data_IF_097418561478
#
_entry.id   IF_097418561478
#
_cell.length_a   1.000
_cell.length_b   1.000
_cell.length_c   1.000
_cell.angle_alpha   90.00
_cell.angle_beta   90.00
_cell.angle_gamma   90.00
#
_symmetry.space_group_name_H-M   'P 1'
#
loop_
_entity.id
_entity.type
_entity.pdbx_description
1 polymer ?
#
# COMPACT_ATOMS: atom_id res chain seq x y z
N UNK A 1 18.59 0.07 -17.73
CA UNK A 1 19.41 0.69 -16.61
C UNK A 1 19.10 0.79 -15.09
N UNK A 2 19.44 0.57 -13.98
CA UNK A 2 18.82 0.49 -13.10
C UNK A 2 18.67 1.88 -12.00
N UNK A 3 17.64 1.95 -11.64
CA UNK A 3 17.25 3.43 -11.23
C UNK A 3 16.76 3.44 -9.50
N UNK A 4 17.33 4.37 -9.06
CA UNK A 4 17.53 4.51 -7.57
C UNK A 4 15.96 5.05 -7.01
N UNK A 5 14.85 4.57 -6.36
CA UNK A 5 13.88 5.44 -5.82
C UNK A 5 14.06 5.76 -4.26
N UNK A 6 13.56 6.72 -3.87
CA UNK A 6 13.72 7.10 -2.76
C UNK A 6 12.49 8.42 -2.29
N UNK A 7 11.80 8.11 -1.25
CA UNK A 7 10.94 9.35 -0.75
C UNK A 7 11.46 9.73 0.32
N UNK A 8 11.52 10.85 0.03
CA UNK A 8 11.43 11.94 1.57
C UNK A 8 10.54 12.79 1.53
N UNK A 9 9.70 13.09 2.60
CA UNK A 9 8.82 13.88 3.29
C UNK A 9 7.65 14.35 1.93
N UNK A 10 7.54 12.85 1.46
CA UNK A 10 6.20 12.84 0.28
C UNK A 10 6.62 13.51 -0.84
N UNK A 11 7.71 13.31 -0.83
CA UNK A 11 8.36 13.36 -2.25
C UNK A 11 9.16 12.26 -2.95
N UNK A 12 8.84 12.10 -4.21
CA UNK A 12 9.57 10.99 -4.80
C UNK A 12 10.70 11.03 -5.99
N UNK A 13 11.79 10.79 -5.22
CA UNK A 13 13.12 11.25 -6.31
C UNK A 13 13.98 10.13 -6.80
N UNK A 14 14.87 10.14 -7.82
CA UNK A 14 15.20 9.23 -8.92
C UNK A 14 16.85 9.52 -8.92
N UNK A 15 17.59 8.34 -8.80
CA UNK A 15 19.12 8.96 -8.85
C UNK A 15 19.44 9.39 -7.43
N UNK A 16 18.90 9.25 -6.57
CA UNK A 16 19.58 9.99 -5.25
C UNK A 16 20.54 10.04 -4.88
N UNK A 17 21.27 9.17 -4.80
CA UNK A 17 22.95 8.59 -4.64
C UNK A 17 23.81 9.67 -5.72
N UNK A 18 23.82 10.16 -6.47
CA UNK A 18 24.45 11.27 -7.59
C UNK A 18 23.87 12.34 -7.96
N UNK A 19 22.84 12.85 -8.64
CA UNK A 19 22.26 13.35 -8.43
C UNK A 19 20.62 13.69 -8.67
N UNK A 20 20.42 14.01 -7.46
CA UNK A 20 18.57 13.56 -6.92
C UNK A 20 17.73 14.46 -7.84
N UNK A 21 16.79 13.52 -9.25
CA UNK A 21 15.85 14.30 -9.49
C UNK A 21 15.02 14.03 -8.71
N UNK A 22 13.71 15.18 -8.39
CA UNK A 22 12.39 15.02 -7.68
C UNK A 22 11.38 14.32 -9.17
N UNK A 23 10.78 13.40 -9.32
CA UNK A 23 9.36 13.32 -9.84
C UNK A 23 8.51 12.89 -9.55
N UNK A 24 7.79 13.23 -8.47
CA UNK A 24 6.83 13.16 -7.87
C UNK A 24 6.85 14.05 -6.28
N UNK A 25 5.90 14.89 -6.42
CA UNK A 25 5.43 15.70 -5.10
C UNK A 25 3.79 15.92 -4.93
N UNK A 26 3.26 14.81 -4.08
CA UNK A 26 2.21 14.48 -3.57
C UNK A 26 1.67 13.54 -2.95
N UNK A 27 2.72 12.96 -2.58
CA UNK A 27 2.38 11.83 -1.36
C UNK A 27 2.26 12.92 0.18
N UNK A 28 1.34 11.74 1.22
CA UNK A 28 1.35 12.35 2.09
C UNK A 28 2.34 12.11 3.37
N UNK A 29 3.16 13.54 3.66
CA UNK A 29 4.25 13.43 4.43
C UNK A 29 4.55 12.61 5.47
N UNK A 30 5.28 12.34 5.82
CA UNK A 30 5.76 11.42 7.02
C UNK A 30 4.94 9.94 7.26
N UNK A 31 4.27 9.82 5.68
CA UNK A 31 3.76 8.60 5.80
C UNK A 31 4.51 7.61 4.97
N UNK A 32 4.88 6.24 5.66
CA UNK A 32 5.46 5.36 5.27
C UNK A 32 5.26 4.53 3.89
N UNK A 33 5.78 4.17 2.53
CA UNK A 33 5.71 3.54 1.70
C UNK A 33 6.00 2.32 1.64
N UNK A 34 5.13 1.61 0.58
CA UNK A 34 5.91 -0.14 0.08
C UNK A 34 6.03 0.24 -1.10
N UNK A 35 6.36 -0.72 -1.82
CA UNK A 35 7.17 -0.90 -3.04
C UNK A 35 7.00 -2.34 -3.40
N UNK A 36 6.59 -2.59 -5.06
CA UNK A 36 6.62 -3.92 -5.51
C UNK A 36 6.76 -3.30 -7.21
N UNK A 37 7.47 -4.34 -7.56
CA UNK A 37 7.70 -4.20 -9.16
C UNK A 37 6.64 -5.55 -9.86
N UNK A 38 6.16 -4.82 -11.13
CA UNK A 38 5.27 -5.67 -12.09
C UNK A 38 5.84 -5.05 -13.50
N UNK A 39 6.03 -5.68 -14.46
CA UNK A 39 5.96 -5.51 -15.80
C UNK A 39 6.82 -4.47 -15.90
N UNK A 40 8.08 -4.22 -16.07
CA UNK A 40 9.06 -3.81 -15.82
C UNK A 40 8.30 -1.78 -15.01
N UNK A 41 7.70 -1.65 -14.63
CA UNK A 41 6.89 -0.64 -13.68
C UNK A 41 6.66 -1.04 -11.82
N UNK A 42 7.49 0.70 -11.18
CA UNK A 42 7.58 0.33 -9.67
C UNK A 42 5.86 0.45 -9.00
N UNK A 43 5.76 0.35 -8.45
CA UNK A 43 4.38 0.39 -7.81
C UNK A 43 4.46 1.08 -6.22
N UNK A 44 4.03 2.15 -5.67
CA UNK A 44 4.42 2.72 -5.06
C UNK A 44 2.87 2.97 -4.05
N UNK A 45 3.18 2.74 -2.81
CA UNK A 45 1.81 2.50 -2.15
C UNK A 45 1.95 2.65 -0.35
N UNK A 46 0.97 3.31 0.06
CA UNK A 46 1.44 3.84 1.69
C UNK A 46 -0.39 4.03 2.48
N UNK A 47 -1.22 3.45 1.96
CA UNK A 47 -2.35 3.70 2.49
C UNK A 47 -3.75 4.78 2.48
N UNK A 48 -2.83 5.40 2.55
CA UNK A 48 -3.33 7.12 2.77
C UNK A 48 -3.72 7.44 0.79
N UNK A 49 -2.98 7.45 0.35
CA UNK A 49 -2.75 8.52 -1.42
C UNK A 49 -3.40 7.08 -2.30
N UNK A 50 -3.35 7.18 -3.03
CA UNK A 50 -3.42 6.78 -4.46
C UNK A 50 -2.09 6.22 -5.06
N UNK A 51 -2.35 4.96 -5.25
CA UNK A 51 -1.32 3.82 -5.77
C UNK A 51 -0.85 5.08 -6.69
N UNK A 52 0.62 4.97 -6.60
CA UNK A 52 1.53 5.91 -7.77
C UNK A 52 2.44 4.30 -8.54
N UNK A 53 2.33 5.05 -9.73
CA UNK A 53 2.87 4.03 -10.88
C UNK A 53 4.18 4.47 -11.59
N UNK A 54 5.43 3.91 -11.59
CA UNK A 54 6.33 4.48 -12.05
C UNK A 54 6.83 3.88 -13.07
N UNK A 55 7.21 4.20 -14.44
CA UNK A 55 7.76 3.89 -15.56
C UNK A 55 9.12 4.39 -16.32
N UNK A 56 9.33 5.22 -15.40
CA UNK A 56 9.94 6.34 -16.25
C UNK A 56 9.39 7.51 -16.36
N UNK A 57 8.18 7.46 -16.06
CA UNK A 57 7.13 8.47 -15.77
C UNK A 57 6.06 7.85 -15.06
N UNK A 58 6.06 9.34 -13.42
CA UNK A 58 5.07 8.78 -13.09
C UNK A 58 3.39 8.99 -13.26
N UNK A 59 2.52 7.93 -13.30
CA UNK A 59 1.15 7.88 -13.65
C UNK A 59 0.62 7.70 -11.60
N UNK A 60 -0.81 8.49 -11.44
CA UNK A 60 -1.39 8.38 -10.45
C UNK A 60 -2.47 6.93 -11.05
N UNK A 61 -2.90 5.83 -10.09
CA UNK A 61 -3.90 5.19 -10.47
C UNK A 61 -5.17 5.38 -10.13
N UNK A 62 -6.13 5.36 -10.91
CA UNK A 62 -7.34 6.15 -10.50
C UNK A 62 -7.18 7.34 -10.30
N UNK A 63 -6.89 8.27 -10.85
CA UNK A 63 -7.04 9.81 -10.25
C UNK A 63 -8.14 10.42 -9.90
N UNK A 64 -8.26 11.10 -8.99
CA UNK A 64 -9.45 11.89 -8.88
C UNK A 64 -9.88 12.83 -9.77
N UNK A 65 -10.91 13.41 -10.73
CA UNK A 65 -11.01 14.76 -11.18
C UNK A 65 -10.61 15.83 -10.11
N UNK A 66 -10.19 16.61 -10.89
CA UNK A 66 -10.02 18.03 -9.81
C UNK A 66 -11.46 19.07 -10.40
N UNK A 67 -12.41 19.68 -9.99
CA UNK A 67 -13.43 20.56 -10.10
C UNK A 67 -13.48 21.92 -10.04
N UNK A 68 -13.40 22.50 -10.67
CA UNK A 68 -13.46 23.98 -10.49
C UNK A 68 -14.62 24.86 -10.89
N UNK A 69 -14.91 25.72 -10.08
CA UNK A 69 -16.32 26.70 -11.14
C UNK A 69 -15.46 27.65 -12.21
N UNK A 70 -16.04 27.44 -13.35
CA UNK A 70 -15.74 28.27 -14.20
C UNK A 70 -16.28 29.76 -14.20
N UNK A 71 -17.09 29.79 -13.75
CA UNK A 71 -17.87 31.40 -13.28
C UNK A 71 -18.30 31.82 -14.85
N UNK A 72 -18.45 30.43 -15.87
CA UNK A 72 -19.45 30.56 -17.28
C UNK A 72 -20.76 30.28 -16.79
N UNK A 73 -21.90 31.29 -17.36
CA UNK A 73 -23.04 30.99 -16.95
C UNK A 73 -23.48 29.26 -17.56
N UNK A 74 -24.11 28.53 -16.53
CA UNK A 74 -24.57 27.12 -17.27
C UNK A 74 -26.18 26.73 -16.29
N UNK A 75 -26.26 25.28 -16.37
CA UNK A 75 -27.47 24.90 -15.47
C UNK A 75 -27.29 24.22 -14.32
N UNK A 76 -25.93 24.44 -13.92
CA UNK A 76 -25.66 23.96 -12.28
C UNK A 76 -26.15 24.77 -11.27
N UNK A 77 -26.67 24.09 -10.02
CA UNK A 77 -26.85 25.18 -9.26
C UNK A 77 -26.67 23.95 -8.08
N UNK A 78 -25.79 24.11 -7.00
CA UNK A 78 -25.76 23.73 -5.69
C UNK A 78 -24.16 22.84 -5.65
N UNK A 79 -23.73 22.06 -4.93
CA UNK A 79 -22.75 21.17 -4.49
C UNK A 79 -22.14 19.98 -5.27
N UNK A 80 -20.94 19.50 -5.80
CA UNK A 80 -21.10 18.73 -6.64
C UNK A 80 -20.05 18.30 -6.55
N UNK A 81 -20.06 16.82 -6.65
CA UNK A 81 -18.42 15.92 -6.57
C UNK A 81 -18.39 14.78 -8.06
N UNK A 82 -17.48 14.69 -8.15
CA UNK A 82 -17.16 13.67 -9.28
C UNK A 82 -15.95 12.79 -9.22
N UNK A 83 -16.20 11.26 -9.88
CA UNK A 83 -15.52 10.23 -9.74
C UNK A 83 -15.26 9.94 -11.23
N UNK A 84 -14.52 8.82 -10.86
CA UNK A 84 -13.71 8.69 -12.40
C UNK A 84 -13.63 7.35 -12.57
N UNK A 85 -13.75 6.64 -13.79
CA UNK A 85 -13.32 5.31 -14.12
C UNK A 85 -12.77 4.72 -15.10
N UNK A 86 -12.22 3.81 -15.42
CA UNK A 86 -11.28 3.75 -16.59
C UNK A 86 -11.97 2.72 -17.05
N UNK A 87 -11.81 2.44 -18.99
CA UNK A 87 -11.72 1.00 -19.53
C UNK A 87 -10.94 0.60 -19.84
N UNK A 88 -10.08 -0.45 -19.81
CA UNK A 88 -9.25 -1.54 -19.77
C UNK A 88 -9.25 -2.37 -20.55
N UNK A 89 -9.26 -2.95 -22.00
CA UNK A 89 -9.12 -3.88 -22.45
C UNK A 89 -10.65 -3.91 -22.62
N UNK A 90 -11.56 -3.12 -22.74
CA UNK A 90 -12.93 -3.43 -22.23
C UNK A 90 -13.93 -3.79 -21.26
N UNK A 91 -13.01 -3.36 -19.76
CA UNK A 91 -13.28 -4.21 -18.75
C UNK A 91 -13.59 -2.62 -17.96
N UNK A 92 -14.10 -1.81 -17.33
CA UNK A 92 -14.46 -0.95 -16.44
C UNK A 92 -14.08 -1.08 -14.91
N UNK A 93 -13.42 -0.49 -14.98
CA UNK A 93 -12.21 -0.42 -13.68
C UNK A 93 -13.45 -0.15 -12.60
N UNK A 94 -12.80 0.02 -11.16
CA UNK A 94 -13.99 0.73 -9.84
C UNK A 94 -13.26 2.13 -10.10
N UNK A 95 -14.13 2.87 -9.28
CA UNK A 95 -14.20 4.38 -9.51
C UNK A 95 -12.37 4.37 -8.25
N UNK A 96 -11.99 5.42 -9.10
CA UNK A 96 -10.54 6.53 -8.55
C UNK A 96 -11.28 7.13 -7.17
N UNK A 97 -11.03 7.98 -6.20
CA UNK A 97 -11.19 8.97 -5.55
C UNK A 97 -11.95 9.92 -5.79
N UNK A 98 -13.18 10.51 -5.31
CA UNK A 98 -13.73 11.80 -5.68
C UNK A 98 -13.06 12.63 -5.59
N UNK A 99 -13.46 13.61 -6.54
CA UNK A 99 -12.57 14.79 -6.37
C UNK A 99 -13.59 15.77 -5.35
N UNK A 100 -12.88 17.03 -5.43
CA UNK A 100 -13.14 17.72 -4.09
C UNK A 100 -14.62 18.00 -4.46
N UNK A 101 -15.31 18.77 -3.15
CA UNK A 101 -16.46 19.10 -3.71
C UNK A 101 -16.55 20.90 -4.42
N UNK A 102 -17.30 21.14 -4.88
CA UNK A 102 -17.46 22.68 -6.01
C UNK A 102 -18.79 22.68 -5.71
N UNK A 103 -18.82 24.16 -5.29
CA UNK A 103 -20.36 24.88 -5.02
C UNK A 103 -20.74 25.29 -6.45
N UNK A 104 -21.61 25.65 -7.00
CA UNK A 104 -21.73 27.13 -7.89
C UNK A 104 -23.20 27.28 -7.89
N UNK A 105 -23.40 28.38 -8.80
CA UNK A 105 -24.65 28.34 -8.97
C UNK A 105 -24.89 29.19 -10.26
N UNK A 106 -25.74 28.65 -11.27
CA UNK A 106 -26.02 28.92 -12.08
C UNK A 106 -24.64 28.84 -13.49
N UNK A 107 -24.10 28.12 -12.89
CA UNK A 107 -22.89 27.93 -13.46
C UNK A 107 -22.41 26.67 -14.28
N UNK A 108 -21.69 26.53 -15.26
CA UNK A 108 -20.95 25.25 -15.43
C UNK A 108 -19.39 24.76 -14.53
N UNK A 109 -19.19 23.84 -14.79
CA UNK A 109 -18.17 23.17 -14.13
C UNK A 109 -17.20 22.73 -14.83
N UNK A 110 -15.81 23.09 -14.43
CA UNK A 110 -14.62 22.52 -15.37
C UNK A 110 -13.58 21.70 -14.26
N UNK A 111 -13.61 20.54 -15.06
CA UNK A 111 -12.77 19.54 -14.57
C UNK A 111 -11.49 19.45 -15.42
N UNK A 112 -10.30 19.16 -14.43
CA UNK A 112 -9.62 18.46 -14.97
C UNK A 112 -9.09 16.96 -14.44
N UNK A 113 -8.74 16.36 -15.60
CA UNK A 113 -8.84 14.84 -15.69
C UNK A 113 -7.52 13.94 -15.68
N UNK A 114 -7.47 13.17 -14.85
CA UNK A 114 -6.25 12.61 -14.53
C UNK A 114 -6.21 11.72 -16.33
N UNK A 115 -5.37 11.54 -16.32
CA UNK A 115 -4.72 10.35 -17.33
C UNK A 115 -4.97 8.84 -16.73
N UNK A 116 -5.32 8.02 -17.49
CA UNK A 116 -5.71 6.52 -16.96
C UNK A 116 -4.06 5.90 -16.64
N UNK A 117 -4.33 3.89 -15.99
CA UNK A 117 -2.98 3.42 -16.46
C UNK A 117 -3.09 3.03 -17.80
N UNK A 118 -2.07 2.56 -18.27
CA UNK A 118 -1.18 1.92 -19.28
C UNK A 118 -2.59 0.78 -19.95
N UNK A 119 -2.90 1.30 -21.23
CA UNK A 119 -4.49 0.14 -21.84
C UNK A 119 -5.54 0.81 -21.86
N UNK A 120 -5.98 1.68 -21.21
CA UNK A 120 -6.77 2.54 -21.11
C UNK A 120 -7.08 3.11 -22.59
N UNK A 121 -8.62 2.72 -22.76
CA UNK A 121 -9.23 2.74 -24.03
C UNK A 121 -10.39 4.27 -23.92
N UNK A 122 -11.19 4.11 -22.44
CA UNK A 122 -11.59 5.30 -22.30
C UNK A 122 -11.82 5.51 -20.85
N UNK A 123 -12.47 6.65 -20.94
CA UNK A 123 -12.77 7.09 -19.14
C UNK A 123 -14.18 7.74 -18.76
N UNK A 124 -14.78 7.17 -18.02
CA UNK A 124 -16.18 7.77 -17.84
C UNK A 124 -16.42 8.38 -16.25
N UNK A 125 -17.08 9.39 -16.90
CA UNK A 125 -17.04 10.43 -15.40
C UNK A 125 -18.77 9.99 -14.88
N UNK A 126 -18.36 10.12 -13.48
CA UNK A 126 -19.81 10.42 -12.94
C UNK A 126 -19.86 11.55 -12.11
N UNK A 127 -21.38 11.73 -11.29
CA UNK A 127 -21.28 13.14 -10.83
C UNK A 127 -22.42 12.67 -9.98
N UNK A 128 -22.45 13.83 -8.79
CA UNK A 128 -23.54 13.45 -8.05
C UNK A 128 -24.74 14.26 -8.32
N UNK A 129 -25.85 14.50 -8.50
CA UNK A 129 -26.83 15.06 -8.24
C UNK A 129 -26.66 16.67 -7.06
N UNK A 130 -27.03 17.62 -7.38
CA UNK A 130 -27.02 19.05 -6.65
C UNK A 130 -26.88 18.37 -5.27
N UNK A 131 -26.31 18.60 -4.10
CA UNK A 131 -25.97 18.35 -2.83
C UNK A 131 -26.52 16.54 -2.21
N UNK A 132 -26.42 15.59 -3.70
CA UNK A 132 -26.48 14.51 -3.50
C UNK A 132 -25.02 13.52 -3.07
N UNK A 133 -25.29 12.15 -2.94
CA UNK A 133 -24.19 11.30 -2.56
C UNK A 133 -24.27 10.41 -3.16
N UNK A 134 -24.65 10.48 -4.31
CA UNK A 134 -25.12 9.06 -5.09
C UNK A 134 -24.30 9.36 -6.44
N UNK A 135 -23.14 8.80 -6.55
CA UNK A 135 -22.99 9.12 -8.38
C UNK A 135 -23.53 8.40 -9.62
N UNK A 136 -23.77 9.48 -10.89
CA UNK A 136 -24.58 9.03 -11.48
C UNK A 136 -23.22 9.21 -12.68
N UNK A 137 -23.58 8.31 -13.85
CA UNK A 137 -23.09 8.33 -14.97
C UNK A 137 -23.14 9.67 -15.96
N UNK A 138 -22.40 10.77 -16.44
CA UNK A 138 -22.21 11.62 -16.41
C UNK A 138 -22.00 11.34 -18.20
N UNK A 139 -21.00 10.85 -18.47
CA UNK A 139 -20.24 10.78 -19.70
C UNK A 139 -18.99 9.90 -19.92
N UNK A 140 -18.94 9.83 -21.38
CA UNK A 140 -17.65 8.67 -21.82
C UNK A 140 -16.89 9.40 -22.20
N UNK A 141 -15.83 9.84 -22.11
CA UNK A 141 -14.67 10.54 -22.22
C UNK A 141 -13.87 9.27 -23.20
N UNK A 142 -13.94 8.59 -24.74
CA UNK A 142 -13.85 8.24 -25.61
C UNK A 142 -11.91 8.04 -25.90
N UNK A 143 -11.26 8.31 -24.89
CA UNK A 143 -9.80 8.76 -25.06
C UNK A 143 -9.20 8.35 -23.75
N UNK A 144 -7.28 8.56 -23.38
CA UNK A 144 -7.01 8.40 -22.56
C UNK A 144 -5.83 9.87 -22.78
N UNK A 145 -5.80 10.68 -23.46
CA UNK A 145 -4.99 11.64 -23.28
C UNK A 145 -6.24 13.27 -23.02
N UNK A 146 -7.26 13.35 -23.32
CA UNK A 146 -7.57 14.76 -23.10
C UNK A 146 -8.18 15.05 -21.57
N UNK A 147 -7.46 16.01 -21.19
CA UNK A 147 -6.93 16.34 -19.82
C UNK A 147 -8.00 17.37 -19.15
N UNK A 148 -8.90 17.94 -19.79
CA UNK A 148 -9.92 18.83 -19.20
C UNK A 148 -11.59 18.53 -19.97
N UNK A 149 -12.38 18.83 -19.20
CA UNK A 149 -14.07 18.19 -19.53
C UNK A 149 -14.80 19.34 -18.71
N UNK A 150 -15.57 20.04 -19.46
CA UNK A 150 -16.55 21.13 -18.74
C UNK A 150 -18.24 20.33 -18.92
N UNK A 151 -18.57 20.38 -17.80
CA UNK A 151 -19.83 19.81 -17.37
C UNK A 151 -20.93 20.93 -17.04
N UNK A 152 -21.62 20.93 -18.05
CA UNK A 152 -23.36 21.50 -18.11
C UNK A 152 -24.44 21.35 -18.08
N UNK A 153 -24.42 19.75 -17.77
CA UNK A 153 -25.36 18.47 -18.09
C UNK A 153 -26.56 18.85 -17.04
N UNK A 154 -27.88 19.02 -17.21
CA UNK A 154 -28.72 18.96 -15.91
C UNK A 154 -28.71 18.13 -15.17
N UNK A 155 -28.91 17.68 -13.75
CA UNK A 155 -28.97 16.77 -12.97
C UNK A 155 -30.19 15.50 -13.31
N UNK A 156 -31.10 16.33 -13.90
CA UNK A 156 -32.58 15.00 -14.76
C UNK A 156 -32.20 14.32 -15.94
N UNK A 157 -30.62 14.43 -16.67
CA UNK A 157 -30.43 14.54 -17.82
C UNK A 157 -29.20 13.14 -17.13
N UNK A 158 -28.55 13.19 -15.89
CA UNK A 158 -27.50 11.85 -15.93
C UNK A 158 -28.42 10.44 -16.13
N UNK A 159 -27.70 10.02 -16.33
CA UNK A 159 -27.68 8.56 -16.70
C UNK A 159 -27.66 7.43 -15.20
N UNK A 160 -27.56 6.04 -15.55
CA UNK A 160 -27.55 5.37 -14.32
C UNK A 160 -26.57 5.33 -13.38
N UNK A 161 -27.19 5.07 -12.05
CA UNK A 161 -26.54 5.54 -10.34
C UNK A 161 -25.04 4.14 -10.95
N UNK A 162 -24.35 4.69 -10.13
CA UNK A 162 -22.68 3.86 -10.42
C UNK A 162 -23.17 2.91 -10.02
N UNK A 163 -22.92 1.40 -9.63
CA UNK A 163 -23.20 -0.06 -9.11
C UNK A 163 -22.29 0.07 -8.12
N UNK A 164 -23.10 -0.70 -6.98
CA UNK A 164 -21.77 -0.53 -5.76
C UNK A 164 -21.01 -1.38 -5.68
N UNK A 165 -20.51 -2.15 -6.96
CA UNK A 165 -19.82 -2.79 -7.16
C UNK A 165 -18.24 -1.96 -7.32
N UNK A 166 -18.37 -0.79 -8.15
CA UNK A 166 -17.50 0.00 -8.38
C UNK A 166 -17.22 1.19 -6.99
N UNK A 167 -16.86 0.55 -6.15
CA UNK A 167 -16.63 1.25 -5.17
C UNK A 167 -15.42 1.94 -5.12
N UNK A 168 -14.74 3.33 -4.33
CA UNK A 168 -13.41 3.54 -4.95
C UNK A 168 -12.37 2.86 -5.00
N UNK A 169 -11.14 2.72 -5.90
CA UNK A 169 -10.13 2.15 -5.58
C UNK A 169 -9.40 1.82 -4.31
N UNK A 170 -9.03 0.72 -4.14
CA UNK A 170 -8.39 0.44 -2.71
C UNK A 170 -7.14 1.40 -2.65
N UNK A 171 -6.74 1.48 -1.40
CA UNK A 171 -5.38 2.53 -1.16
C UNK A 171 -4.92 1.43 0.18
N UNK A 172 -3.96 0.21 -0.80
CA UNK A 172 -3.57 -0.86 0.37
C UNK A 172 -1.87 0.28 0.51
N UNK A 173 -1.74 -0.32 2.10
CA UNK A 173 -0.73 -0.18 2.98
C UNK A 173 0.71 -0.85 2.42
N UNK A 174 0.09 -1.81 2.11
CA UNK A 174 1.35 -2.97 1.43
C UNK A 174 1.10 -3.45 0.38
N UNK A 175 1.56 -3.53 -0.46
CA UNK A 175 1.69 -4.45 -1.82
C UNK A 175 2.84 -5.52 -2.08
N UNK A 176 2.58 -6.46 -2.83
CA UNK A 176 3.30 -6.99 -3.39
C UNK A 176 3.35 -7.88 -4.95
N UNK A 177 3.85 -8.33 -5.40
CA UNK A 177 3.66 -8.80 -6.47
C UNK A 177 3.53 -10.86 -6.61
N UNK A 178 2.68 -11.31 -7.55
CA UNK A 178 2.87 -13.14 -7.28
C UNK A 178 2.02 -13.04 -8.28
N UNK A 179 2.64 -14.66 -9.69
CA UNK A 179 1.73 -14.43 -10.33
C UNK A 179 1.38 -13.66 -11.19
N UNK A 180 2.19 -12.24 -11.89
CA UNK A 180 2.16 -11.18 -12.47
C UNK A 180 0.34 -10.90 -12.26
N UNK A 181 0.60 -10.27 -11.01
CA UNK A 181 -0.84 -9.99 -10.27
C UNK A 181 -0.24 -9.28 -9.14
N UNK A 182 -0.43 -7.98 -8.99
CA UNK A 182 -0.05 -6.67 -8.11
C UNK A 182 -1.39 -7.86 -6.66
N UNK A 183 -1.22 -7.61 -5.43
CA UNK A 183 -1.54 -7.84 -3.95
C UNK A 183 -1.35 -6.89 -3.30
N UNK A 184 -2.47 -6.78 -2.65
CA UNK A 184 -2.25 -4.98 -1.83
C UNK A 184 -3.36 -5.91 -0.16
N UNK A 185 -2.74 -5.38 0.44
CA UNK A 185 -3.97 -5.22 1.55
C UNK A 185 -3.38 -4.02 3.04
N UNK A 186 -4.26 -3.42 3.83
CA UNK A 186 -4.37 -2.38 4.79
C UNK A 186 -5.24 -1.28 4.15
N UNK A 187 -5.96 -1.72 3.20
CA UNK A 187 -7.00 -0.73 2.88
C UNK A 187 -7.93 -0.30 3.93
N UNK A 188 -7.85 1.25 4.38
CA UNK A 188 -8.46 1.69 5.49
C UNK A 188 -9.91 1.67 5.40
N UNK A 189 -10.47 1.83 4.59
CA UNK A 189 -12.18 0.91 4.22
C UNK A 189 -12.60 -0.18 4.42
N UNK A 190 -11.66 -1.22 3.86
CA UNK A 190 -11.73 -2.59 4.33
C UNK A 190 -10.42 -2.98 4.87
N UNK A 191 -10.14 -2.92 5.58
CA UNK A 191 -8.86 -3.32 6.73
C UNK A 191 -8.94 -4.97 6.59
N UNK A 192 -9.82 -5.64 6.63
CA UNK A 192 -9.35 -7.34 6.83
C UNK A 192 -9.58 -7.85 4.86
N UNK A 193 -9.74 -7.05 4.36
CA UNK A 193 -9.82 -7.74 2.75
C UNK A 193 -8.39 -7.62 2.11
N UNK A 194 -8.07 -8.39 1.46
CA UNK A 194 -6.53 -8.66 0.51
C UNK A 194 -7.67 -8.34 -1.29
N UNK A 195 -6.34 -7.33 -2.16
CA UNK A 195 -6.89 -7.31 -3.25
C UNK A 195 -5.84 -7.46 -3.96
N UNK A 196 -6.40 -8.09 -5.22
CA UNK A 196 -5.35 -9.13 -6.53
C UNK A 196 -5.71 -8.24 -7.53
N UNK A 197 -4.93 -7.85 -8.48
CA UNK A 197 -4.82 -6.96 -9.54
C UNK A 197 -5.52 -8.89 -10.47
N UNK A 198 -5.64 -8.58 -11.58
CA UNK A 198 -6.00 -9.49 -13.00
C UNK A 198 -4.25 -9.28 -13.40
N UNK A 199 -4.21 -10.80 -13.83
CA UNK A 199 -3.37 -11.03 -14.90
C UNK A 199 -2.09 -10.08 -15.89
N UNK A 200 -1.47 -9.57 -15.69
CA UNK A 200 -1.07 -8.29 -16.92
C UNK A 200 -1.74 -6.95 -16.84
N UNK A 201 -3.05 -6.58 -16.05
CA UNK A 201 -3.73 -5.89 -15.56
C UNK A 201 -3.15 -5.24 -14.34
N UNK A 202 -2.62 -3.62 -14.67
CA UNK A 202 -1.82 -3.36 -12.96
C UNK A 202 -3.06 -2.54 -12.49
N UNK A 203 -4.20 -2.44 -12.13
CA UNK A 203 -5.03 -1.98 -11.48
C UNK A 203 -5.74 -3.16 -10.66
N UNK A 204 -6.28 -2.49 -9.83
CA UNK A 204 -7.23 -3.17 -8.98
C UNK A 204 -9.06 -3.24 -8.77
N UNK A 205 -9.33 -4.25 -9.54
CA UNK A 205 -10.89 -4.15 -10.05
C UNK A 205 -11.73 -4.93 -8.99
N UNK A 206 -12.42 -4.17 -8.88
CA UNK A 206 -13.38 -4.27 -8.16
C UNK A 206 -14.39 -5.58 -7.46
N UNK A 207 -14.27 -6.55 -9.05
CA UNK A 207 -15.19 -8.02 -8.75
C UNK A 207 -14.79 -9.23 -8.59
N UNK A 208 -13.74 -9.19 -8.87
CA UNK A 208 -12.77 -10.59 -8.98
C UNK A 208 -11.35 -10.91 -8.16
N UNK A 209 -11.14 -9.53 -7.57
CA UNK A 209 -9.63 -9.32 -6.78
C UNK A 209 -9.86 -9.14 -5.33
N UNK A 210 -10.92 -9.22 -4.69
CA UNK A 210 -11.02 -8.99 -3.10
C UNK A 210 -11.85 -9.96 -2.48
N UNK A 211 -10.81 -10.70 -1.58
CA UNK A 211 -10.86 -11.45 -0.81
C UNK A 211 -11.27 -11.11 0.47
N UNK A 212 -12.30 -11.19 1.12
CA UNK A 212 -12.15 -11.30 3.30
C UNK A 212 -11.65 -12.24 3.68
N UNK A 213 -11.16 -11.98 4.54
CA UNK A 213 -9.50 -12.62 5.25
C UNK A 213 -10.38 -13.66 6.44
N UNK A 214 -11.53 -12.67 6.77
CA UNK A 214 -12.07 -12.25 8.11
C UNK A 214 -12.75 -13.70 8.24
N UNK A 215 -13.24 -13.87 7.24
CA UNK A 215 -13.93 -15.35 7.42
C UNK A 215 -13.77 -16.35 7.64
N UNK A 216 -12.18 -16.78 7.57
CA UNK A 216 -10.76 -17.93 7.52
C UNK A 216 -10.73 -17.74 9.14
N UNK A 217 -11.39 -17.59 10.01
CA UNK A 217 -11.02 -17.83 11.24
C UNK A 217 -11.88 -16.95 12.55
N UNK A 218 -12.71 -15.93 12.19
CA UNK A 218 -13.18 -15.26 13.12
C UNK A 218 -12.50 -13.71 13.74
N UNK A 219 -11.62 -13.78 12.71
CA UNK A 219 -10.94 -12.74 13.28
C UNK A 219 -11.09 -11.64 12.45
N UNK A 220 -11.70 -10.53 12.67
CA UNK A 220 -11.99 -9.43 12.02
C UNK A 220 -11.19 -8.29 12.52
N UNK A 221 -10.47 -8.67 12.57
CA UNK A 221 -8.40 -7.56 13.01
C UNK A 221 -8.00 -7.17 11.63
N UNK A 222 -7.81 -5.73 11.67
CA UNK A 222 -7.10 -5.76 10.49
C UNK A 222 -5.80 -6.59 10.00
N UNK A 223 -5.63 -6.55 8.32
CA UNK A 223 -4.68 -6.72 7.93
C UNK A 223 -3.17 -5.67 8.49
N UNK A 224 -2.23 -5.79 8.68
CA UNK A 224 -1.61 -5.72 9.09
C UNK A 224 -0.42 -5.29 8.53
N UNK A 225 0.34 -6.84 7.62
CA UNK A 225 1.60 -6.73 6.72
C UNK A 225 1.37 -7.55 5.64
N UNK A 226 1.85 -7.83 4.43
CA UNK A 226 2.09 -8.93 3.77
C UNK A 226 3.58 -9.32 3.08
N UNK A 227 3.90 -10.45 2.52
CA UNK A 227 5.39 -10.68 2.43
C UNK A 227 4.98 -12.07 1.22
N UNK A 228 5.87 -11.75 0.82
CA UNK A 228 6.16 -13.89 -0.12
C UNK A 228 7.41 -13.68 0.12
N UNK A 229 6.68 -15.51 0.36
CA UNK A 229 7.90 -16.29 1.18
C UNK A 229 7.52 -17.52 0.30
N UNK A 230 8.58 -18.51 0.28
CA UNK A 230 8.98 -19.77 -0.52
C UNK A 230 7.17 -20.08 -1.26
N UNK A 231 6.76 -18.95 -2.68
CA UNK A 231 6.26 -19.07 -3.44
C UNK A 231 4.80 -18.69 -3.16
N UNK A 232 4.51 -18.61 -1.48
CA UNK A 232 3.12 -17.86 -1.08
C UNK A 232 3.03 -16.84 -0.56
N UNK A 233 1.96 -16.36 -0.99
CA UNK A 233 2.03 -14.95 0.28
C UNK A 233 1.23 -15.07 1.46
N UNK A 234 2.28 -14.58 2.25
CA UNK A 234 1.87 -14.50 3.47
C UNK A 234 1.20 -13.08 4.10
N UNK A 235 -0.11 -13.08 4.51
CA UNK A 235 -0.92 -12.07 4.83
C UNK A 235 -0.77 -12.24 6.44
N UNK A 236 -0.43 -11.09 7.32
CA UNK A 236 -0.07 -10.74 8.98
C UNK A 236 -1.54 -9.97 8.72
N UNK A 237 -2.16 -10.68 10.14
CA UNK A 237 -3.60 -9.14 10.64
C UNK A 237 -2.76 -9.44 11.59
N UNK A 238 -3.03 -8.28 13.10
CA UNK A 238 -2.43 -8.09 14.24
C UNK A 238 -2.59 -9.43 15.03
N UNK A 239 -3.01 -10.47 14.95
CA UNK A 239 -3.20 -11.65 15.67
C UNK A 239 -2.81 -12.84 14.97
N UNK A 240 -2.99 -12.96 14.23
CA UNK A 240 -2.77 -14.08 13.11
C UNK A 240 -1.95 -13.77 11.90
N UNK A 241 -1.53 -15.24 10.99
CA UNK A 241 -1.01 -15.19 9.79
C UNK A 241 -1.93 -15.97 9.40
N UNK A 242 -2.14 -15.13 7.33
CA UNK A 242 -2.66 -16.20 7.10
C UNK A 242 -2.06 -16.63 5.21
N UNK A 243 -2.24 -17.74 4.80
CA UNK A 243 -1.68 -18.39 3.32
C UNK A 243 -2.66 -17.97 2.84
N UNK A 244 -2.24 -17.10 1.58
CA UNK A 244 -2.97 -16.92 0.71
C UNK A 244 -2.29 -17.31 -0.62
N UNK A 245 -3.49 -18.26 -1.24
CA UNK A 245 -3.10 -18.61 -2.89
C UNK A 245 -3.69 -17.71 -3.87
N UNK A 246 -3.09 -17.27 -4.66
CA UNK A 246 -3.78 -16.41 -5.81
C UNK A 246 -2.95 -16.78 -7.14
N UNK A 247 -3.14 -18.16 -7.39
CA UNK A 247 -2.45 -19.03 -8.92
C UNK A 247 -3.74 -18.85 -10.01
N UNK A 248 -4.86 -18.90 -9.12
CA UNK A 248 -6.27 -19.28 -9.72
C UNK A 248 -7.03 -17.86 -9.78
N UNK A 249 -8.49 -18.45 -10.51
CA UNK A 249 -8.73 -17.19 -10.97
C UNK A 249 -10.15 -16.59 -9.89
N UNK A 250 -9.98 -17.68 -8.35
CA UNK A 250 -10.36 -17.05 -6.93
C UNK A 250 -9.48 -17.48 -6.17
N UNK A 251 -9.27 -16.28 -5.07
CA UNK A 251 -7.96 -16.60 -4.16
C UNK A 251 -8.54 -17.72 -3.05
N UNK A 252 -7.58 -18.53 -2.33
CA UNK A 252 -7.94 -19.30 -1.71
C UNK A 252 -6.61 -18.83 -0.43
N UNK A 253 -7.40 -18.70 0.94
CA UNK A 253 -7.41 -18.18 2.13
C UNK A 253 -6.89 -18.91 3.07
N UNK A 254 -5.77 -19.76 3.52
CA UNK A 254 -5.87 -20.50 5.05
C UNK A 254 -5.30 -19.89 6.10
N UNK A 255 -5.53 -20.08 7.19
CA UNK A 255 -5.52 -19.86 8.25
C UNK A 255 -4.05 -20.42 8.94
N UNK A 256 -2.88 -20.47 9.49
CA UNK A 256 -1.80 -21.23 10.20
C UNK A 256 -2.62 -21.10 11.11
N UNK A 257 -1.54 -22.52 12.17
CA UNK A 257 -2.09 -22.32 13.40
C UNK A 257 -0.80 -21.61 14.37
N UNK A 258 -0.47 -20.39 13.73
CA UNK A 258 -0.18 -19.11 14.40
C UNK A 258 -0.94 -18.15 15.12
N UNK A 259 -1.35 -18.39 16.46
CA UNK A 259 -1.75 -16.96 17.81
C UNK A 259 -1.41 -15.85 17.66
N UNK A 260 -0.44 -15.82 16.81
CA UNK A 260 0.36 -14.27 17.09
C UNK A 260 0.43 -13.98 15.40
N UNK A 261 0.37 -12.37 15.41
CA UNK A 261 0.56 -11.82 14.18
C UNK A 261 1.31 -10.37 14.62
N UNK A 262 1.41 -9.48 13.04
CA UNK A 262 2.47 -8.61 12.82
C UNK A 262 1.71 -7.43 13.43
N UNK A 263 2.36 -6.37 14.16
CA UNK A 263 1.90 -4.93 14.75
C UNK A 263 2.24 -3.82 13.46
N UNK A 264 3.14 -4.20 12.14
CA UNK A 264 3.31 -3.19 11.35
C UNK A 264 4.32 -4.00 10.21
N UNK A 265 3.72 -4.09 8.56
CA UNK A 265 4.15 -4.78 8.10
C UNK A 265 5.24 -3.90 7.65
N UNK A 266 5.80 -3.16 7.88
CA UNK A 266 6.93 -2.33 7.66
C UNK A 266 8.23 -3.11 8.54
N UNK A 267 8.19 -4.03 9.10
CA UNK A 267 8.56 -4.58 10.10
C UNK A 267 8.88 -6.11 9.81
N UNK A 268 8.28 -6.70 8.43
CA UNK A 268 8.50 -8.07 8.06
C UNK A 268 10.08 -7.37 6.62
N UNK A 269 10.33 -8.74 7.18
CA UNK A 269 12.00 -8.82 5.80
C UNK A 269 12.49 -10.44 5.98
N UNK A 270 12.30 -10.54 4.61
CA UNK A 270 12.36 -12.31 4.49
C UNK A 270 14.28 -11.91 4.95
N UNK A 271 14.38 -13.69 5.46
CA UNK A 271 15.74 -13.67 5.68
C UNK A 271 15.67 -15.20 5.46
N UNK A 272 16.61 -15.35 4.49
CA UNK A 272 17.13 -16.60 3.92
C UNK A 272 17.48 -17.46 4.66
N UNK A 273 17.65 -18.90 4.42
CA UNK A 273 18.25 -19.89 5.34
C UNK A 273 19.70 -19.76 5.12
N UNK A 274 20.25 -20.15 6.53
CA UNK A 274 21.43 -20.74 6.87
C UNK A 274 21.98 -22.13 7.43
N UNK A 275 23.66 -22.69 7.97
CA UNK A 275 23.52 -24.00 8.28
C UNK A 275 22.76 -24.37 9.34
N UNK A 276 22.80 -23.23 10.60
CA UNK A 276 21.37 -23.46 11.41
C UNK A 276 20.26 -22.42 11.75
N UNK A 277 20.74 -21.34 10.44
CA UNK A 277 19.19 -20.80 10.99
C UNK A 277 17.81 -21.28 9.91
N UNK A 278 16.88 -21.47 10.02
CA UNK A 278 15.91 -21.86 8.70
C UNK A 278 15.29 -21.40 7.87
N UNK A 279 15.97 -19.72 8.44
CA UNK A 279 15.08 -18.46 7.55
C UNK A 279 13.57 -18.50 7.92
N UNK A 280 13.06 -17.61 7.01
CA UNK A 280 11.77 -17.38 6.82
C UNK A 280 11.38 -15.86 7.25
N UNK A 281 10.04 -15.29 7.46
CA UNK A 281 9.82 -13.59 7.34
C UNK A 281 9.93 -13.32 9.19
N UNK A 282 11.40 -12.61 9.46
CA UNK A 282 11.40 -11.70 10.61
C UNK A 282 10.23 -10.70 10.54
N UNK A 283 9.13 -10.67 12.35
CA UNK A 283 8.51 -9.01 12.17
C UNK A 283 8.68 -9.15 13.69
N UNK A 284 7.86 -7.91 13.56
CA UNK A 284 7.64 -6.99 15.36
C UNK A 284 6.05 -8.01 15.78
N UNK A 285 5.75 -9.03 16.91
CA UNK A 285 4.79 -9.48 16.53
C UNK A 285 3.82 -8.22 17.36
N UNK A 286 2.36 -8.69 17.87
CA UNK A 286 1.38 -8.46 18.81
C UNK A 286 1.77 -8.65 19.88
N UNK A 287 2.68 -9.12 20.53
CA UNK A 287 2.90 -9.44 21.95
C UNK A 287 4.59 -8.51 22.11
N UNK A 288 4.45 -8.11 21.15
CA UNK A 288 5.79 -6.92 21.20
C UNK A 288 7.15 -7.71 21.25
N UNK A 289 7.49 -8.68 20.64
CA UNK A 289 8.75 -9.53 21.06
C UNK A 289 9.26 -9.45 19.18
N UNK A 290 10.11 -10.02 18.76
CA UNK A 290 10.75 -10.34 17.05
C UNK A 290 10.24 -11.73 16.52
N UNK A 291 9.96 -11.90 15.99
CA UNK A 291 9.57 -13.62 15.61
C UNK A 291 9.90 -13.61 14.65
N UNK A 292 10.13 -14.68 13.93
CA UNK A 292 10.11 -15.89 12.70
C UNK A 292 9.03 -16.27 12.31
N UNK A 293 8.42 -16.22 11.23
CA UNK A 293 7.86 -17.66 10.56
C UNK A 293 8.43 -18.41 9.83
N UNK A 294 8.34 -19.10 9.97
CA UNK A 294 9.06 -20.11 8.72
C UNK A 294 7.95 -21.03 8.13
N UNK A 295 6.65 -20.40 7.45
CA UNK A 295 5.59 -21.15 6.80
C UNK A 295 4.12 -21.81 7.81
N UNK A 296 5.07 -22.26 8.88
CA UNK A 296 3.63 -23.02 10.07
C UNK A 296 3.67 -22.06 11.12
N UNK A 297 4.89 -21.83 12.02
CA UNK A 297 4.59 -21.38 12.85
C UNK A 297 5.75 -20.08 13.36
N UNK A 298 4.90 -19.27 14.31
CA UNK A 298 5.68 -18.00 14.33
C UNK A 298 6.54 -18.43 15.60
N UNK A 299 7.89 -18.72 15.24
CA UNK A 299 8.78 -18.66 16.54
C UNK A 299 9.23 -17.73 17.21
N UNK A 300 9.42 -17.36 18.91
CA UNK A 300 10.13 -15.94 19.35
C UNK A 300 11.33 -16.41 19.24
N UNK A 301 12.40 -14.91 18.64
CA UNK A 301 13.90 -15.13 18.21
C UNK A 301 14.38 -14.84 19.75
N UNK A 302 13.50 -13.77 20.66
CA UNK A 302 13.38 -13.38 21.82
C UNK A 302 13.65 -14.27 23.26
N UNK A 303 13.21 -15.13 23.26
CA UNK A 303 13.43 -16.72 24.06
C UNK A 303 14.90 -17.08 23.47
N UNK A 304 15.45 -16.45 22.88
CA UNK A 304 16.88 -17.12 22.37
C UNK A 304 17.64 -15.46 23.81
N UNK A 305 16.77 -14.68 23.73
CA UNK A 305 17.76 -13.49 24.72
C UNK A 305 18.23 -14.60 25.89
N UNK A 306 16.76 -15.37 26.49
CA UNK A 306 16.71 -15.70 27.75
C UNK A 306 18.00 -16.94 28.04
N UNK A 307 18.30 -17.07 26.76
CA UNK A 307 19.01 -18.70 26.96
C UNK A 307 20.67 -18.13 26.67
N UNK A 308 20.79 -16.94 26.52
CA UNK A 308 22.18 -16.07 26.28
C UNK A 308 22.14 -14.93 27.41
N UNK A 309 21.23 -15.63 28.86
CA UNK A 309 21.76 -15.37 30.21
C UNK A 309 23.38 -15.17 30.47
N UNK A 310 24.34 -16.11 29.74
CA UNK A 310 25.54 -16.03 30.21
C UNK A 310 26.41 -15.91 29.25
N UNK A 311 26.32 -14.56 28.53
CA UNK A 311 26.82 -13.81 27.95
C UNK A 311 26.01 -12.01 27.41
N UNK A 312 26.54 -11.24 28.95
CA UNK A 312 26.81 -9.96 28.74
C UNK A 312 25.59 -8.97 27.94
N UNK A 313 24.21 -9.64 26.70
CA UNK A 313 23.29 -9.11 26.21
C UNK A 313 21.93 -8.87 26.88
N UNK A 314 21.95 -9.93 28.12
CA UNK A 314 20.72 -9.84 28.65
C UNK A 314 20.31 -8.87 29.68
N UNK A 315 21.15 -7.95 29.97
CA UNK A 315 21.60 -6.86 31.06
C UNK A 315 21.08 -5.47 30.06
N UNK A 316 21.41 -5.68 28.58
CA UNK A 316 20.70 -4.38 27.53
C UNK A 316 19.88 -4.15 27.10
N UNK A 317 19.10 -5.19 27.24
CA UNK A 317 17.40 -5.92 26.50
C UNK A 317 16.40 -6.20 27.29
N UNK A 318 16.04 -6.00 29.03
CA UNK A 318 15.04 -6.40 29.11
C UNK A 318 13.91 -6.31 28.54
N UNK A 319 13.13 -7.97 28.34
CA UNK A 319 12.00 -7.84 27.90
C UNK A 319 10.85 -6.93 27.80
N UNK A 320 10.86 -6.23 29.01
CA UNK A 320 9.80 -5.30 29.31
C UNK A 320 10.15 -3.82 28.83
N UNK A 321 11.57 -3.24 28.87
CA UNK A 321 11.63 -2.09 28.02
C UNK A 321 11.39 -2.41 26.65
N UNK A 322 11.64 -3.40 26.34
CA UNK A 322 11.86 -3.50 24.52
C UNK A 322 10.39 -3.71 24.48
N UNK A 323 9.30 -4.30 24.71
CA UNK A 323 7.92 -4.10 24.87
C UNK A 323 7.95 -2.33 24.92
N UNK A 324 8.21 -2.16 26.30
CA UNK A 324 7.83 -0.60 26.16
C UNK A 324 8.28 0.58 24.82
N UNK A 325 9.29 0.32 24.53
CA UNK A 325 10.20 1.10 23.21
C UNK A 325 8.93 0.70 22.16
N UNK A 326 9.01 -0.52 21.57
CA UNK A 326 8.79 -1.23 20.51
C UNK A 326 6.77 -0.63 20.54
N UNK A 327 5.98 -0.36 21.73
CA UNK A 327 4.92 0.22 21.61
C UNK A 327 4.59 1.91 21.01
N UNK A 328 5.78 2.37 21.06
CA UNK A 328 5.41 3.66 21.21
C UNK A 328 6.64 4.48 19.76
N UNK A 329 6.85 4.15 19.06
CA UNK A 329 7.31 4.01 18.55
C UNK A 329 7.73 3.67 16.42
N UNK A 330 7.92 4.15 15.60
CA UNK A 330 7.65 3.91 14.15
C UNK A 330 8.72 2.85 14.19
N UNK A 331 8.28 1.71 13.57
CA UNK A 331 9.25 0.95 13.32
C UNK A 331 9.79 0.47 11.97
N UNK A 332 11.03 -0.24 11.66
CA UNK A 332 11.45 -0.49 10.44
C UNK A 332 12.08 -1.66 10.37
N UNK A 333 11.88 -2.51 9.46
CA UNK A 333 12.43 -3.96 9.43
C UNK A 333 13.22 -3.96 8.15
N UNK A 334 14.50 -4.55 7.84
CA UNK A 334 15.32 -4.80 6.59
C UNK A 334 16.96 -5.90 6.89
N UNK A 335 16.07 -6.96 5.72
CA UNK A 335 17.34 -7.84 5.87
C UNK A 335 18.49 -7.28 4.92
N UNK A 336 19.53 -6.81 5.64
CA UNK A 336 20.70 -6.93 4.57
C UNK A 336 22.12 -7.77 5.58
N UNK A 337 23.08 -8.20 4.33
CA UNK A 337 24.40 -8.95 4.79
C UNK A 337 24.08 -9.60 5.70
N UNK A 338 23.29 -10.71 5.81
CA UNK A 338 23.00 -11.57 6.71
C UNK A 338 22.32 -11.01 8.36
N UNK A 339 22.38 -9.96 8.19
CA UNK A 339 21.53 -8.99 9.51
C UNK A 339 20.11 -8.99 9.02
N UNK A 340 19.20 -8.80 10.56
CA UNK A 340 18.27 -8.03 10.36
C UNK A 340 17.96 -7.01 11.01
N UNK A 341 18.08 -5.89 10.21
CA UNK A 341 17.80 -4.42 11.15
C UNK A 341 16.40 -3.90 11.53
N UNK A 342 16.65 -3.51 12.73
CA UNK A 342 15.02 -2.88 13.17
C UNK A 342 15.30 -1.77 13.42
N UNK A 343 14.90 -0.61 13.07
CA UNK A 343 15.01 0.78 13.41
C UNK A 343 13.81 0.62 13.94
N UNK A 344 14.10 1.62 15.72
CA UNK A 344 13.47 1.80 16.09
C UNK A 344 13.55 3.27 16.71
N UNK A 345 13.32 4.24 16.24
CA UNK A 345 13.52 5.60 16.46
C UNK A 345 14.76 6.13 16.02
N UNK A 346 16.09 6.33 17.30
CA UNK A 346 17.25 6.69 16.81
C UNK A 346 17.87 5.50 17.10
N UNK A 347 17.57 4.25 17.28
CA UNK A 347 18.17 3.24 17.39
C UNK A 347 17.59 1.92 16.37
N UNK A 348 19.69 1.44 16.11
CA UNK A 348 19.37 0.32 14.64
C UNK A 348 19.33 -0.80 15.79
N UNK A 349 18.66 -1.88 15.95
CA UNK A 349 18.73 -3.78 16.41
C UNK A 349 18.99 -4.40 15.17
N UNK A 350 20.53 -5.19 15.32
CA UNK A 350 20.66 -5.40 14.17
C UNK A 350 21.05 -7.40 14.68
N UNK A 351 20.10 -7.60 14.21
CA UNK A 351 20.24 -9.35 14.58
C UNK A 351 20.92 -10.54 13.19
N UNK A 352 22.67 -10.51 13.83
CA UNK A 352 23.44 -11.26 12.81
C UNK A 352 22.99 -12.89 13.00
N UNK A 353 22.40 -13.47 11.53
CA UNK A 353 21.97 -15.02 11.53
C UNK A 353 23.48 -15.72 11.82
N UNK A 354 24.22 -15.41 11.61
CA UNK A 354 25.56 -16.36 11.86
C UNK A 354 25.85 -16.53 12.64
N UNK A 355 25.64 -15.89 13.96
CA UNK A 355 26.03 -15.93 14.83
C UNK A 355 24.98 -16.13 16.14
N UNK A 356 23.51 -15.90 15.70
CA UNK A 356 22.33 -15.50 16.59
C UNK A 356 22.21 -14.80 17.55
N UNK A 357 22.62 -13.65 17.34
CA UNK A 357 23.11 -12.26 18.23
C UNK A 357 22.57 -10.76 18.12
N UNK A 358 21.94 -10.22 18.79
CA UNK A 358 21.84 -9.07 18.81
C UNK A 358 23.15 -8.11 19.06
N UNK A 359 22.80 -6.72 18.16
CA UNK A 359 23.93 -5.68 18.38
C UNK A 359 22.95 -4.20 18.36
N UNK A 360 23.27 -3.12 19.15
CA UNK A 360 22.37 -2.08 18.95
C UNK A 360 23.46 -0.89 18.68
N UNK A 361 23.02 -0.44 17.89
CA UNK A 361 23.54 1.05 17.00
C UNK A 361 22.73 2.17 17.56
N UNK A 362 23.56 2.70 18.06
CA UNK A 362 22.89 4.69 18.56
C UNK A 362 22.87 5.59 17.57
N UNK A 363 22.25 5.97 16.56
CA UNK A 363 22.33 6.92 15.58
C UNK A 363 22.62 8.19 16.38
N UNK A 364 23.54 8.81 16.21
CA UNK A 364 24.15 10.31 17.12
C UNK A 364 24.47 11.39 15.66
N UNK A 365 22.71 11.86 15.81
CA UNK A 365 22.55 13.06 15.02
C UNK A 365 21.45 13.88 15.65
N UNK A 366 21.78 14.72 16.20
CA UNK A 366 21.22 15.58 16.80
C UNK A 366 19.66 16.65 15.95
N UNK A 367 19.39 16.78 14.83
CA UNK A 367 18.74 17.20 13.98
C UNK A 367 18.43 15.94 12.29
N UNK A 368 18.31 14.59 13.14
CA UNK A 368 17.60 13.85 12.08
C UNK A 368 16.10 13.70 12.41
N UNK A 369 14.73 14.35 12.19
CA UNK A 369 13.68 13.42 12.06
C UNK A 369 14.07 12.20 10.95
N UNK A 370 13.55 11.01 11.64
CA UNK A 370 13.85 9.96 10.79
C UNK A 370 12.79 10.29 9.22
N UNK A 371 13.74 9.84 8.56
CA UNK A 371 13.19 10.33 7.27
C UNK A 371 13.42 8.63 6.36
N UNK A 372 12.04 8.21 6.12
CA UNK A 372 12.15 7.05 5.72
C UNK A 372 12.55 6.98 4.91
N UNK A 373 13.72 5.98 4.38
CA UNK A 373 14.22 5.80 3.11
C UNK A 373 14.47 4.39 2.91
N UNK A 374 13.10 4.13 1.99
CA UNK A 374 12.93 2.59 0.97
C UNK A 374 13.65 2.85 -0.11
N UNK A 375 14.49 2.43 -0.67
CA UNK A 375 14.77 2.22 -1.82
C UNK A 375 13.62 1.07 -3.03
N UNK A 376 13.26 1.64 -3.79
CA UNK A 376 12.30 0.74 -4.84
C UNK A 376 13.86 0.76 -5.96
N UNK A 377 14.36 -0.44 -6.69
CA UNK A 377 14.97 -0.84 -7.44
C UNK A 377 14.44 -1.46 -9.02
N UNK A 378 14.24 -0.28 -10.05
CA UNK A 378 14.06 -1.12 -11.47
C UNK A 378 14.94 -1.50 -12.08
N UNK A 379 14.79 -2.94 -12.20
CA UNK A 379 15.95 -3.66 -13.16
C UNK A 379 15.86 -3.71 -14.67
#
# INVERSE_FOLDING_TARGET
>A
QTENIIIIDGKVYKDFLTSPIEIYDGLTAGVKCTFAVLNDKLFISNGTDQLIIYNGTISVEMGAPIAANNLVAGVLTGAYYYAMTYDIDGVETITGTVSNTVTVSTNSIDLTLPIGPTGTTARKLYRTEAGGSNLKFLVTISDNDSTTYQDNIADGSLGATLAAVNAPAPKPKYITVKDEKLIGVGNARRPNYLYTSEIEIESFFATLGVSDVSGQGNDNTALTGLALDYNQIVVFSEKRIYLADVSGTSTSIQQTTSNVGCIDGHTIAKVPPNLEFKGGLMFVSNEYDIRVFNGQIAVNLATSFDNLSTQNFSSALNKDEMRNILRNVDLEGEYYDYKYHLIIGSSIYVYDIRIQGWTIYLIKTATYSPVYKKFGVLG
#
